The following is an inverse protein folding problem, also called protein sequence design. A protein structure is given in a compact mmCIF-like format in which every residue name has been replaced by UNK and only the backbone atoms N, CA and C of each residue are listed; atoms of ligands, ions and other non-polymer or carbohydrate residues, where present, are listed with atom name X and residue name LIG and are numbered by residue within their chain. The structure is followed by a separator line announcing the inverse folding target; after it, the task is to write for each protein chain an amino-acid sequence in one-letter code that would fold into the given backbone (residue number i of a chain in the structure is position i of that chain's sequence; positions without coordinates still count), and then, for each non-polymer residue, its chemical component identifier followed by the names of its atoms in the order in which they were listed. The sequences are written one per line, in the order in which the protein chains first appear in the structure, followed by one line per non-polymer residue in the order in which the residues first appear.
data_IF_494228320444
#
_entry.id   IF_494228320444
#
_cell.length_a   1.000
_cell.length_b   1.000
_cell.length_c   1.000
_cell.angle_alpha   90.00
_cell.angle_beta   90.00
_cell.angle_gamma   90.00
#
_symmetry.space_group_name_H-M   'P 1'
#
loop_
_entity.id
_entity.type
_entity.pdbx_description
1 polymer ?
#
# COMPACT_ATOMS: atom_id res chain seq x y z
N UNK A 1 9.65 -1.51 -20.26
CA UNK A 1 8.24 -2.91 -20.05
C UNK A 1 7.62 -2.99 -21.35
N UNK A 2 7.76 -4.39 -21.64
CA UNK A 2 8.01 -5.09 -22.83
C UNK A 2 6.69 -5.56 -22.96
N UNK A 3 5.73 -6.16 -22.40
CA UNK A 3 4.42 -6.49 -22.10
C UNK A 3 2.98 -5.82 -21.16
N UNK A 4 1.95 -5.95 -21.50
CA UNK A 4 0.81 -5.09 -20.90
C UNK A 4 0.97 -6.41 -19.39
N UNK A 5 1.16 -7.97 -19.46
CA UNK A 5 1.39 -8.19 -18.21
C UNK A 5 2.39 -8.13 -17.00
N UNK A 6 3.59 -7.19 -17.40
CA UNK A 6 4.49 -6.92 -16.53
C UNK A 6 3.61 -5.89 -16.44
N UNK A 7 3.40 -4.71 -16.43
CA UNK A 7 2.97 -3.37 -16.27
C UNK A 7 1.88 -3.77 -14.73
N UNK A 8 0.74 -4.63 -15.37
CA UNK A 8 -0.41 -5.37 -13.78
C UNK A 8 0.78 -6.15 -13.19
N UNK A 9 1.66 -6.74 -13.07
CA UNK A 9 2.26 -7.61 -12.26
C UNK A 9 3.34 -6.39 -11.91
N UNK A 10 3.75 -5.40 -11.89
CA UNK A 10 4.33 -4.01 -11.33
C UNK A 10 3.57 -3.35 -10.27
N UNK A 11 2.38 -2.62 -10.89
CA UNK A 11 1.36 -2.16 -10.41
C UNK A 11 0.11 -3.00 -8.98
N UNK A 12 0.28 -4.20 -9.67
CA UNK A 12 -0.46 -5.35 -8.58
C UNK A 12 0.58 -5.54 -7.01
N UNK A 13 1.60 -4.35 -6.89
CA UNK A 13 2.61 -4.43 -5.49
C UNK A 13 3.29 -2.92 -5.61
N UNK A 14 2.40 -1.96 -5.88
CA UNK A 14 2.79 -0.83 -5.80
C UNK A 14 1.77 0.11 -4.98
N UNK A 15 2.58 0.42 -3.71
CA UNK A 15 1.70 1.50 -2.88
C UNK A 15 1.71 2.81 -3.35
N UNK A 16 1.85 3.49 -4.09
CA UNK A 16 2.61 4.71 -4.17
C UNK A 16 1.88 5.45 -5.84
N UNK A 17 1.58 4.01 -6.44
CA UNK A 17 0.80 4.49 -7.99
C UNK A 17 -0.93 4.07 -7.54
N UNK A 18 -1.33 5.71 -7.87
CA UNK A 18 -2.65 5.29 -8.19
C UNK A 18 -3.48 4.20 -9.31
N UNK A 19 -2.95 4.45 -10.20
CA UNK A 19 -3.22 3.49 -11.14
C UNK A 19 -2.08 3.45 -12.35
N UNK A 20 -2.39 2.50 -13.13
CA UNK A 20 -1.48 2.53 -14.57
C UNK A 20 -2.14 2.36 -15.69
N UNK A 21 -2.10 3.27 -16.75
CA UNK A 21 -2.74 3.47 -18.10
C UNK A 21 -2.45 2.99 -19.07
N UNK A 22 -2.69 2.28 -20.19
CA UNK A 22 -1.79 2.28 -21.61
C UNK A 22 -2.98 3.67 -21.83
N UNK A 23 -1.52 4.85 -22.40
CA UNK A 23 -2.17 6.15 -22.72
C UNK A 23 -2.35 5.51 -24.78
N UNK A 24 -3.80 6.48 -25.02
CA UNK A 24 -4.37 6.25 -26.19
C UNK A 24 -4.10 7.50 -26.14
N UNK A 25 -4.28 8.98 -25.98
CA UNK A 25 -4.15 10.02 -26.23
C UNK A 25 -3.80 11.17 -24.74
N UNK A 26 -3.28 12.01 -25.54
CA UNK A 26 -2.82 13.41 -24.65
C UNK A 26 -3.31 14.45 -25.39
N UNK A 27 -3.40 15.75 -24.62
CA UNK A 27 -3.46 17.00 -24.77
C UNK A 27 -3.34 18.09 -23.76
N UNK A 28 -2.81 19.38 -24.14
CA UNK A 28 -2.96 20.70 -23.98
C UNK A 28 -4.17 21.14 -24.14
N UNK A 29 -5.31 20.67 -24.26
CA UNK A 29 -6.72 20.81 -24.32
C UNK A 29 -7.68 19.73 -24.75
N UNK A 30 -8.61 19.57 -24.57
CA UNK A 30 -9.57 18.61 -24.49
C UNK A 30 -9.33 18.09 -26.41
N UNK A 31 -9.52 19.19 -27.38
CA UNK A 31 -9.43 19.66 -29.05
C UNK A 31 -7.98 18.83 -29.52
N UNK A 32 -6.75 19.36 -28.58
CA UNK A 32 -5.86 18.29 -28.94
C UNK A 32 -5.36 16.86 -28.92
N UNK A 33 -5.79 16.48 -27.99
CA UNK A 33 -6.18 15.08 -26.90
C UNK A 33 -7.26 14.48 -27.94
N UNK A 34 -8.26 14.91 -28.29
CA UNK A 34 -8.89 14.31 -29.54
C UNK A 34 -8.19 14.18 -30.69
N UNK A 35 -7.57 15.16 -31.60
CA UNK A 35 -7.04 14.82 -32.44
C UNK A 35 -5.97 14.16 -32.53
N UNK A 36 -4.94 13.85 -31.10
CA UNK A 36 -3.82 12.86 -30.92
C UNK A 36 -4.44 11.85 -31.33
N UNK A 37 -5.69 11.36 -30.30
CA UNK A 37 -6.00 9.78 -30.48
C UNK A 37 -6.75 9.36 -32.05
N UNK A 38 -7.60 10.77 -32.63
CA UNK A 38 -7.86 10.47 -34.64
C UNK A 38 -6.30 10.24 -35.40
N UNK A 39 -5.54 10.78 -35.15
CA UNK A 39 -4.11 10.02 -35.57
C UNK A 39 -3.14 8.74 -35.20
N UNK A 40 -3.81 8.35 -34.37
CA UNK A 40 -3.23 7.03 -33.73
C UNK A 40 -3.79 5.49 -34.47
N UNK A 41 -2.81 4.30 -34.65
CA UNK A 41 -3.23 3.60 -35.45
C UNK A 41 -4.66 2.92 -34.57
N UNK A 42 -5.32 2.72 -35.21
CA UNK A 42 -7.06 2.04 -35.16
C UNK A 42 -6.47 0.58 -34.21
N UNK A 43 -5.74 0.07 -34.43
CA UNK A 43 -4.97 -1.37 -33.73
C UNK A 43 -5.03 -1.53 -32.49
N UNK A 44 -4.75 0.31 -31.96
CA UNK A 44 -4.25 0.21 -30.17
C UNK A 44 -5.73 0.07 -29.62
N UNK A 45 -6.49 0.61 -29.72
CA UNK A 45 -8.03 0.27 -29.42
C UNK A 45 -9.13 -0.11 -30.09
N UNK A 46 -9.23 -0.80 -31.15
CA UNK A 46 -10.15 -1.36 -31.51
C UNK A 46 -10.53 -3.10 -30.86
N UNK A 47 -9.09 -3.19 -30.29
CA UNK A 47 -8.94 -4.83 -29.73
C UNK A 47 -10.06 -4.63 -28.20
N UNK A 48 -10.00 -3.78 -27.81
CA UNK A 48 -10.23 -3.03 -26.80
C UNK A 48 -11.72 -2.68 -26.16
N UNK A 49 -12.36 -2.18 -27.85
CA UNK A 49 -13.34 -1.46 -28.29
C UNK A 49 -14.57 -2.68 -29.05
N UNK A 50 -14.25 -4.07 -28.89
CA UNK A 50 -14.99 -4.60 -29.74
C UNK A 50 -16.53 -5.12 -29.11
N UNK A 51 -17.61 -5.69 -29.57
CA UNK A 51 -18.89 -5.47 -29.73
C UNK A 51 -19.08 -6.67 -28.17
N UNK A 52 -18.05 -7.90 -28.63
CA UNK A 52 -18.39 -8.63 -26.70
C UNK A 52 -17.93 -8.35 -25.87
N UNK A 53 -16.87 -7.21 -26.24
CA UNK A 53 -16.49 -6.51 -24.35
C UNK A 53 -17.12 -5.63 -23.99
N UNK A 54 -17.53 -5.42 -22.85
CA UNK A 54 -18.20 -4.59 -21.82
C UNK A 54 -17.17 -3.18 -21.55
N UNK A 55 -17.91 -2.35 -21.66
CA UNK A 55 -17.12 -1.23 -21.28
C UNK A 55 -17.67 -0.07 -20.46
N UNK A 56 -16.60 0.73 -19.52
CA UNK A 56 -17.06 1.70 -19.18
C UNK A 56 -16.01 2.97 -18.95
N UNK A 57 -16.40 3.97 -19.58
CA UNK A 57 -15.71 5.56 -19.27
C UNK A 57 -16.21 6.05 -17.96
N UNK A 58 -14.83 6.84 -17.54
CA UNK A 58 -14.93 7.47 -16.29
C UNK A 58 -14.22 8.78 -16.51
N UNK A 59 -14.46 10.02 -16.02
CA UNK A 59 -13.77 11.32 -16.05
C UNK A 59 -13.75 11.75 -14.70
N UNK A 60 -12.15 11.74 -14.41
CA UNK A 60 -12.32 12.13 -13.13
C UNK A 60 -11.12 13.52 -13.42
N UNK A 61 -10.90 14.81 -13.03
CA UNK A 61 -10.90 15.82 -12.35
C UNK A 61 -9.42 15.69 -11.21
N UNK A 62 -7.96 16.02 -11.91
CA UNK A 62 -7.31 16.22 -10.80
C UNK A 62 -7.29 17.26 -10.16
N UNK A 63 -7.31 18.06 -8.71
CA UNK A 63 -7.64 18.98 -8.23
C UNK A 63 -8.31 19.79 -8.54
N UNK A 64 -9.94 19.46 -9.25
CA UNK A 64 -11.40 19.63 -9.19
C UNK A 64 -11.99 18.76 -9.41
N UNK A 65 -13.07 19.06 -8.48
CA UNK A 65 -14.21 18.45 -8.61
C UNK A 65 -15.57 18.19 -9.43
N UNK A 66 -15.60 17.79 -11.11
CA UNK A 66 -16.61 17.94 -11.99
C UNK A 66 -17.46 18.01 -11.79
N UNK A 67 -18.65 18.46 -12.63
CA UNK A 67 -19.90 18.43 -12.06
C UNK A 67 -21.07 17.00 -12.94
N UNK A 68 -21.53 16.67 -12.71
CA UNK A 68 -22.30 15.34 -13.58
C UNK A 68 -23.05 15.33 -15.16
N UNK A 69 -22.98 16.24 -15.59
CA UNK A 69 -23.27 17.09 -16.44
C UNK A 69 -22.00 16.93 -17.48
N UNK A 70 -21.16 17.92 -16.54
CA UNK A 70 -19.73 17.89 -17.53
C UNK A 70 -19.23 16.75 -17.41
N UNK A 71 -19.21 15.73 -16.93
CA UNK A 71 -18.24 14.37 -17.20
C UNK A 71 -19.36 13.81 -18.52
N UNK A 72 -20.63 13.60 -18.17
CA UNK A 72 -21.62 13.11 -19.69
C UNK A 72 -21.14 14.03 -20.74
N UNK A 73 -21.28 15.30 -20.61
CA UNK A 73 -20.74 16.10 -22.52
C UNK A 73 -18.90 14.89 -22.99
N UNK A 74 -18.44 15.06 -21.48
CA UNK A 74 -16.51 14.40 -22.32
C UNK A 74 -17.08 13.42 -22.96
N UNK A 75 -18.02 12.54 -21.99
CA UNK A 75 -17.90 11.11 -23.00
C UNK A 75 -18.62 11.31 -23.94
N UNK A 76 -19.83 12.12 -24.30
CA UNK A 76 -20.12 12.40 -25.58
C UNK A 76 -19.20 12.38 -26.59
N UNK A 77 -18.55 13.24 -26.25
CA UNK A 77 -17.27 14.17 -27.08
C UNK A 77 -16.77 12.98 -27.54
N UNK A 78 -16.37 11.48 -26.92
CA UNK A 78 -15.61 10.30 -27.44
C UNK A 78 -16.59 9.62 -28.30
N UNK A 79 -17.70 9.87 -29.04
CA UNK A 79 -18.63 8.81 -29.63
C UNK A 79 -18.34 8.32 -31.08
N UNK A 80 -17.04 9.16 -31.52
CA UNK A 80 -16.11 8.82 -32.48
C UNK A 80 -15.10 7.83 -32.73
N UNK A 81 -14.71 7.19 -30.90
CA UNK A 81 -14.29 5.74 -30.65
C UNK A 81 -15.58 4.67 -31.20
N UNK A 82 -15.01 3.41 -31.63
CA UNK A 82 -15.78 2.31 -31.80
C UNK A 82 -16.43 1.40 -30.86
N UNK A 83 -17.41 2.03 -29.88
CA UNK A 83 -18.09 1.23 -28.42
C UNK A 83 -18.87 0.75 -29.19
N UNK A 84 -18.29 -0.77 -29.64
CA UNK A 84 -19.90 -1.45 -30.03
C UNK A 84 -20.04 -2.41 -28.92
N UNK A 85 -19.21 -2.34 -28.13
CA UNK A 85 -20.21 -3.57 -26.75
C UNK A 85 -20.83 -3.14 -26.32
N UNK A 86 -21.49 -3.95 -24.94
CA UNK A 86 -22.20 -3.48 -24.32
C UNK A 86 -21.65 -2.16 -22.70
N UNK A 87 -22.77 -1.30 -22.58
CA UNK A 87 -22.33 -0.95 -21.29
C UNK A 87 -22.47 -1.54 -19.74
N UNK A 88 -20.82 -1.33 -18.98
CA UNK A 88 -20.92 -2.33 -17.82
C UNK A 88 -20.21 -1.08 -16.43
N UNK A 89 -21.09 -0.53 -15.66
CA UNK A 89 -20.67 -0.06 -14.60
C UNK A 89 -20.23 -0.39 -13.69
N UNK A 90 -19.96 -1.47 -13.05
CA UNK A 90 -19.50 -1.98 -11.95
C UNK A 90 -18.44 -2.81 -12.34
N UNK A 91 -18.54 -3.95 -13.44
CA UNK A 91 -16.93 -4.40 -13.78
C UNK A 91 -17.34 -4.78 -15.18
N UNK A 92 -16.65 -3.83 -15.99
CA UNK A 92 -15.98 -3.90 -17.46
C UNK A 92 -14.93 -4.71 -17.55
N UNK A 93 -14.78 -5.33 -19.22
CA UNK A 93 -13.86 -5.65 -19.53
C UNK A 93 -12.93 -4.79 -20.15
N UNK A 94 -13.24 -3.79 -20.24
CA UNK A 94 -12.00 -2.57 -20.82
C UNK A 94 -12.78 -0.95 -19.65
N UNK A 95 -11.85 -0.76 -19.12
CA UNK A 95 -12.08 0.72 -18.38
C UNK A 95 -11.38 1.51 -19.26
N UNK A 96 -11.98 2.44 -19.21
CA UNK A 96 -11.35 4.00 -19.62
C UNK A 96 -11.47 5.14 -19.07
N UNK A 97 -10.41 5.77 -18.92
CA UNK A 97 -10.62 6.86 -17.51
C UNK A 97 -9.91 8.08 -18.69
N UNK A 98 -10.84 9.36 -18.64
CA UNK A 98 -10.43 10.49 -19.37
C UNK A 98 -9.97 11.53 -18.00
N UNK A 99 -8.88 12.07 -18.22
CA UNK A 99 -8.06 12.59 -16.55
C UNK A 99 -7.90 14.22 -17.00
N UNK A 100 -8.48 14.48 -16.13
CA UNK A 100 -8.12 16.33 -16.72
C UNK A 100 -7.25 16.77 -15.05
N UNK A 101 -6.16 17.09 -15.50
CA UNK A 101 -4.72 17.86 -14.86
C UNK A 101 -5.39 19.72 -14.86
N UNK A 102 -5.44 19.91 -13.33
CA UNK A 102 -5.88 21.39 -13.35
C UNK A 102 -4.72 21.82 -12.64
N UNK A 103 -3.19 21.31 -12.33
CA UNK A 103 -2.30 21.62 -11.27
C UNK A 103 -1.91 21.32 -10.26
N UNK A 104 -1.24 21.53 -9.34
CA UNK A 104 -1.15 20.79 -7.98
C UNK A 104 -1.64 22.49 -7.11
N UNK A 105 -1.49 23.43 -7.39
CA UNK A 105 -2.11 24.51 -6.13
C UNK A 105 -3.68 24.52 -6.40
N UNK A 106 -3.71 24.64 -4.80
CA UNK A 106 -5.67 24.12 -4.86
C UNK A 106 -6.28 25.61 -4.27
N UNK A 107 -5.27 27.13 -4.50
CA UNK A 107 -5.87 28.33 -4.06
C UNK A 107 -6.33 28.61 -5.48
N UNK A 108 -5.76 29.12 -6.87
CA UNK A 108 -6.21 29.34 -8.16
C UNK A 108 -6.17 28.40 -9.22
N UNK A 109 -7.19 27.18 -8.43
CA UNK A 109 -7.73 25.76 -9.88
C UNK A 109 -8.41 27.02 -11.26
N UNK A 110 -8.11 26.77 -12.31
CA UNK A 110 -7.70 26.97 -13.63
C UNK A 110 -9.45 26.35 -13.96
N UNK A 111 -10.14 27.10 -14.81
CA UNK A 111 -11.55 26.93 -15.48
C UNK A 111 -11.19 25.51 -16.14
N UNK A 112 -10.46 25.78 -17.13
CA UNK A 112 -9.71 24.74 -18.48
C UNK A 112 -8.43 23.97 -17.66
N UNK A 113 -8.36 22.41 -17.94
CA UNK A 113 -7.34 21.84 -17.25
C UNK A 113 -6.30 22.44 -18.32
N UNK A 114 -4.84 22.20 -17.38
CA UNK A 114 -3.74 22.25 -17.99
C UNK A 114 -3.16 21.00 -19.75
N UNK A 115 -3.63 19.85 -18.97
CA UNK A 115 -3.54 18.69 -19.73
C UNK A 115 -4.95 17.89 -20.10
N UNK A 116 -5.28 16.98 -20.43
CA UNK A 116 -6.39 15.94 -20.60
C UNK A 116 -5.38 14.51 -20.82
N UNK A 117 -5.74 13.40 -20.33
CA UNK A 117 -5.74 12.23 -20.71
C UNK A 117 -6.44 11.70 -20.76
N UNK A 118 -6.66 10.29 -22.14
CA UNK A 118 -7.28 9.46 -22.13
C UNK A 118 -6.62 8.18 -22.03
N UNK A 119 -6.53 7.12 -21.43
CA UNK A 119 -6.19 5.95 -21.17
C UNK A 119 -6.76 5.11 -20.79
N UNK A 120 -6.51 3.67 -21.35
CA UNK A 120 -7.45 2.27 -20.88
C UNK A 120 -6.35 2.00 -19.36
N UNK A 121 -7.53 1.84 -18.61
CA UNK A 121 -6.84 0.98 -17.30
C UNK A 121 -6.35 -0.16 -17.11
N UNK A 122 -4.82 -0.42 -16.95
CA UNK A 122 -4.20 -1.61 -16.59
C UNK A 122 -4.41 -2.35 -15.48
N UNK A 123 -4.02 -1.54 -14.46
CA UNK A 123 -4.08 -1.79 -13.28
C UNK A 123 -3.85 -0.73 -11.95
N UNK A 124 -4.43 -1.32 -11.18
CA UNK A 124 -4.66 -0.01 -9.55
C UNK A 124 -3.65 -0.70 -9.08
N UNK A 125 -3.07 0.58 -8.18
CA UNK A 125 -2.11 0.10 -6.93
C UNK A 125 -2.89 -0.36 -5.74
N UNK A 126 -1.85 -0.98 -4.73
CA UNK A 126 -2.59 -1.55 -3.75
C UNK A 126 -3.26 -0.74 -2.91
N UNK A 127 -3.37 0.45 -2.88
CA UNK A 127 -3.59 1.62 -1.91
C UNK A 127 -4.20 1.33 -0.74
N UNK A 128 -4.92 1.00 -1.12
CA UNK A 128 -6.61 -0.14 -0.18
C UNK A 128 -6.07 -1.25 1.02
N UNK A 129 -4.46 -1.38 0.85
CA UNK A 129 -3.94 -2.05 1.91
C UNK A 129 -3.82 -1.43 3.22
N UNK A 130 -3.51 0.09 2.89
CA UNK A 130 -2.95 0.80 3.87
C UNK A 130 -4.04 1.27 4.74
N UNK A 131 -5.69 0.87 4.18
CA UNK A 131 -6.66 0.51 5.15
C UNK A 131 -7.07 -0.11 5.87
N UNK A 132 -6.81 -1.51 4.69
CA UNK A 132 -7.02 -2.93 5.68
C UNK A 132 -6.38 -3.44 7.28
N UNK A 133 -4.72 -2.54 6.55
CA UNK A 133 -3.57 -3.15 7.70
C UNK A 133 -3.93 -2.11 8.49
N UNK A 134 -4.23 -0.86 8.60
CA UNK A 134 -4.41 0.18 9.80
C UNK A 134 -4.55 0.09 10.95
N UNK A 135 -3.68 0.49 11.81
CA UNK A 135 -2.95 0.25 13.09
C UNK A 135 -4.31 0.14 13.67
N UNK A 136 -5.25 1.47 13.55
CA UNK A 136 -6.57 1.52 14.37
C UNK A 136 -7.56 -0.08 14.83
N UNK A 137 -7.22 -0.40 13.48
CA UNK A 137 -8.26 -1.88 13.53
C UNK A 137 -6.83 -3.14 14.20
N UNK A 138 -6.12 -2.98 14.86
CA UNK A 138 -5.04 -4.08 14.92
C UNK A 138 -5.12 -4.56 16.59
N UNK A 139 -5.26 -6.07 16.88
CA UNK A 139 -5.78 -6.55 17.43
C UNK A 139 -4.52 -5.89 18.80
N UNK A 140 -3.17 -6.46 18.21
CA UNK A 140 -2.08 -6.09 19.29
C UNK A 140 -1.49 -4.85 18.41
N UNK A 141 -0.94 -3.84 19.95
CA UNK A 141 -0.29 -3.03 19.05
C UNK A 141 0.77 -2.62 19.81
N UNK A 142 1.92 -1.80 19.37
CA UNK A 142 2.89 -1.01 20.29
C UNK A 142 2.80 0.16 20.22
N UNK A 143 3.33 1.14 21.07
CA UNK A 143 3.47 2.79 20.59
C UNK A 143 4.58 3.32 19.90
N UNK A 144 5.07 2.56 19.18
CA UNK A 144 5.41 3.02 17.60
C UNK A 144 5.38 2.28 16.56
N UNK A 145 4.62 1.33 16.93
CA UNK A 145 4.18 0.64 15.45
C UNK A 145 4.50 1.28 14.11
N UNK A 146 5.24 0.74 12.82
CA UNK A 146 5.47 1.98 11.97
C UNK A 146 4.03 1.62 11.29
N UNK A 147 3.74 2.58 10.59
CA UNK A 147 2.86 2.32 9.22
C UNK A 147 2.78 1.08 8.20
N UNK A 148 1.79 0.74 7.95
CA UNK A 148 1.21 -0.07 7.41
C UNK A 148 1.74 0.12 5.75
N UNK A 149 1.59 1.68 5.06
CA UNK A 149 2.04 1.66 3.87
C UNK A 149 3.50 1.59 3.80
N UNK A 150 4.54 1.96 4.50
CA UNK A 150 5.80 2.08 5.07
C UNK A 150 6.87 0.29 4.92
N UNK A 151 5.87 -0.32 5.70
CA UNK A 151 5.65 -1.61 5.86
C UNK A 151 5.45 -2.72 4.48
N UNK A 152 4.62 -2.41 3.95
CA UNK A 152 4.22 -2.54 2.41
C UNK A 152 5.49 -2.52 1.44
N UNK A 153 5.84 -0.94 1.57
CA UNK A 153 7.05 -0.55 0.57
C UNK A 153 8.79 -1.08 1.00
N UNK A 154 8.71 -1.23 2.32
CA UNK A 154 10.31 -1.82 2.23
C UNK A 154 10.24 -3.18 2.12
N UNK A 155 8.74 -4.23 2.42
CA UNK A 155 8.63 -5.47 1.69
C UNK A 155 8.78 -6.08 0.33
N UNK A 156 8.61 -4.88 -0.24
CA UNK A 156 8.54 -4.36 -1.98
C UNK A 156 10.02 -4.23 -2.00
N UNK A 157 11.00 -3.37 -1.53
CA UNK A 157 12.18 -3.03 -1.93
C UNK A 157 13.07 -4.37 -1.43
N UNK A 158 12.87 -4.89 -0.67
CA UNK A 158 12.94 -6.75 -0.09
C UNK A 158 12.96 -7.56 -1.13
N UNK A 159 11.75 -7.28 -2.30
CA UNK A 159 11.48 -8.01 -2.90
C UNK A 159 10.84 -9.76 -2.92
N UNK A 160 10.43 -9.47 -1.52
CA UNK A 160 9.75 -10.72 -1.16
C UNK A 160 8.83 -11.62 -1.89
N UNK A 161 9.10 -12.64 -2.05
CA UNK A 161 8.27 -13.84 -2.79
C UNK A 161 7.70 -15.12 -1.89
N UNK A 162 6.23 -15.72 -2.26
CA UNK A 162 5.83 -16.82 -1.65
C UNK A 162 6.88 -17.52 -1.31
N UNK A 163 6.72 -17.85 -0.22
CA UNK A 163 8.08 -18.75 0.24
C UNK A 163 8.86 -18.60 1.10
N UNK A 164 9.47 -17.08 0.72
CA UNK A 164 10.29 -16.74 1.49
C UNK A 164 10.68 -16.56 3.03
N UNK A 165 11.67 -16.95 3.83
CA UNK A 165 12.21 -16.97 4.67
C UNK A 165 12.46 -15.29 5.39
N UNK A 166 11.49 -15.05 6.24
CA UNK A 166 11.45 -13.41 6.30
C UNK A 166 12.28 -13.18 7.86
N UNK A 167 13.06 -12.58 8.36
CA UNK A 167 13.05 -11.98 9.53
C UNK A 167 13.06 -10.43 9.98
N UNK A 168 12.20 -9.83 10.57
CA UNK A 168 12.14 -8.37 11.26
C UNK A 168 12.89 -9.01 12.65
N UNK A 169 14.36 -8.63 13.15
CA UNK A 169 15.21 -8.64 14.60
C UNK A 169 15.02 -7.65 14.88
N UNK A 170 14.15 -6.97 14.96
CA UNK A 170 13.32 -6.25 15.87
C UNK A 170 11.97 -5.78 16.43
N UNK A 171 11.53 -6.73 16.58
CA UNK A 171 9.57 -6.94 16.00
C UNK A 171 8.98 -6.21 17.69
N UNK A 172 9.77 -5.54 18.31
CA UNK A 172 9.11 -5.24 19.58
C UNK A 172 10.11 -4.05 20.28
N UNK A 173 11.11 -3.65 19.21
CA UNK A 173 11.80 -2.23 20.51
C UNK A 173 11.49 -1.02 20.75
N UNK A 174 11.34 -1.08 22.09
CA UNK A 174 11.53 0.22 23.01
C UNK A 174 12.85 0.10 23.59
N UNK A 175 13.31 1.30 23.35
CA UNK A 175 14.77 1.71 24.01
C UNK A 175 14.86 1.27 25.38
N UNK A 176 15.84 0.00 25.83
CA UNK A 176 16.51 0.11 26.93
C UNK A 176 18.43 -0.24 26.44
N UNK A 177 18.57 0.78 26.47
CA UNK A 177 20.19 0.89 26.32
C UNK A 177 20.42 2.30 26.82
N UNK A 178 20.10 2.40 28.20
CA UNK A 178 20.84 3.40 29.30
C UNK A 178 20.82 2.54 30.70
N UNK A 179 21.99 2.23 30.87
CA UNK A 179 22.39 1.56 32.14
C UNK A 179 21.66 3.21 33.08
N UNK A 180 20.75 2.17 33.66
CA UNK A 180 20.34 3.19 35.27
C UNK A 180 21.06 2.90 36.43
N UNK A 181 22.17 3.39 36.57
CA UNK A 181 22.92 3.28 37.75
C UNK A 181 22.15 4.53 38.87
N UNK A 182 21.77 3.58 39.80
CA UNK A 182 20.76 4.25 41.00
C UNK A 182 21.31 5.97 41.23
N UNK A 183 20.33 6.87 40.96
CA UNK A 183 19.96 7.82 41.40
C UNK A 183 19.03 8.87 41.70
N UNK A 184 18.29 8.83 43.11
CA UNK A 184 17.56 8.91 43.41
C UNK A 184 16.50 10.66 42.51
N UNK A 185 17.14 11.43 42.32
CA UNK A 185 16.88 12.50 41.60
C UNK A 185 16.36 12.85 40.22
N UNK A 186 15.73 11.85 39.57
CA UNK A 186 14.94 11.61 38.45
C UNK A 186 13.29 11.80 38.55
N UNK A 187 12.41 11.80 39.15
CA UNK A 187 11.38 11.49 39.13
C UNK A 187 10.62 12.77 38.65
N UNK A 188 10.91 13.24 38.22
CA UNK A 188 10.29 15.44 37.72
C UNK A 188 10.20 15.41 36.87
N UNK A 189 10.92 14.76 35.74
CA UNK A 189 10.80 15.03 33.70
C UNK A 189 10.65 14.02 32.99
N UNK A 190 10.27 13.34 33.64
CA UNK A 190 10.16 11.73 32.82
C UNK A 190 8.48 11.89 32.21
N UNK A 191 8.44 13.04 31.48
CA UNK A 191 7.26 12.79 30.48
C UNK A 191 7.58 13.26 29.01
N UNK A 192 6.86 12.41 28.46
CA UNK A 192 7.12 12.20 26.73
C UNK A 192 7.74 11.10 26.54
N UNK A 193 6.79 9.85 25.64
CA UNK A 193 7.87 8.48 24.50
C UNK A 193 8.13 7.58 25.07
N UNK A 194 6.89 6.93 25.00
CA UNK A 194 7.31 5.17 24.87
C UNK A 194 7.01 5.06 23.49
N UNK A 195 8.28 4.58 22.90
CA UNK A 195 8.03 3.74 21.77
C UNK A 195 8.28 2.30 21.80
N UNK A 196 7.60 1.61 20.77
CA UNK A 196 7.08 0.15 20.64
C UNK A 196 6.94 0.07 19.24
N UNK A 197 7.89 -0.53 18.38
CA UNK A 197 7.08 -1.35 16.86
C UNK A 197 6.58 -2.69 17.12
N UNK A 198 5.48 -2.69 16.74
CA UNK A 198 4.35 -4.22 16.24
C UNK A 198 4.43 -4.44 14.94
N UNK A 199 5.13 -5.22 14.49
CA UNK A 199 4.43 -6.19 13.18
C UNK A 199 4.23 -5.70 12.26
N UNK A 200 4.04 -4.56 11.77
CA UNK A 200 3.54 -4.15 10.67
C UNK A 200 4.21 -4.52 9.15
N UNK A 201 5.59 -5.37 9.61
CA UNK A 201 6.16 -5.56 8.76
C UNK A 201 6.35 -7.23 8.55
N UNK A 202 6.16 -7.66 9.42
CA UNK A 202 5.58 -9.53 9.71
C UNK A 202 4.41 -9.69 8.86
N UNK A 203 3.44 -8.90 9.48
CA UNK A 203 2.23 -8.64 8.83
C UNK A 203 2.15 -8.59 7.03
N UNK A 204 2.39 -7.50 6.63
CA UNK A 204 2.83 -7.06 5.02
C UNK A 204 3.85 -8.46 4.70
N UNK A 205 5.22 -8.57 5.06
CA UNK A 205 5.47 -9.78 4.44
C UNK A 205 5.09 -11.74 4.42
N UNK A 206 3.89 -11.62 5.44
CA UNK A 206 3.24 -12.74 5.08
C UNK A 206 1.96 -12.48 4.58
N UNK A 207 1.32 -11.15 4.16
CA UNK A 207 0.54 -10.83 2.97
C UNK A 207 1.59 -11.09 1.60
N UNK A 208 2.29 -10.92 1.04
CA UNK A 208 3.10 -11.25 0.27
C UNK A 208 3.63 -13.08 0.01
N UNK A 209 3.14 -13.62 1.25
CA UNK A 209 2.75 -14.94 1.17
C UNK A 209 4.95 -15.75 2.01
N UNK A 210 5.46 -14.65 2.28
CA UNK A 210 6.64 -15.21 3.15
C UNK A 210 6.26 -15.88 4.49
N UNK A 211 7.32 -16.64 5.20
CA UNK A 211 7.11 -17.33 6.45
C UNK A 211 8.00 -16.32 6.82
N UNK A 212 7.68 -16.04 8.29
CA UNK A 212 8.16 -15.03 9.31
C UNK A 212 8.60 -15.54 10.53
N UNK A 213 9.73 -14.60 10.77
CA UNK A 213 10.12 -15.14 12.56
C UNK A 213 10.58 -13.50 12.79
N UNK A 214 10.19 -13.19 13.78
CA UNK A 214 10.56 -11.86 14.42
C UNK A 214 11.64 -12.24 15.84
N UNK A 215 12.14 -11.23 16.44
CA UNK A 215 13.16 -11.49 17.52
C UNK A 215 12.84 -10.14 17.66
N UNK A 216 12.68 -10.11 19.58
CA UNK A 216 13.44 -9.26 20.25
C UNK A 216 14.17 -9.53 21.44
N UNK A 217 14.32 -8.46 22.07
CA UNK A 217 15.61 -8.74 23.32
C UNK A 217 14.15 -8.77 24.55
N UNK A 218 13.38 -8.02 24.40
CA UNK A 218 12.25 -7.72 25.53
C UNK A 218 10.98 -9.11 25.63
N UNK A 219 11.31 -9.97 26.42
CA UNK A 219 10.22 -10.81 26.67
C UNK A 219 9.01 -10.75 26.92
N UNK A 220 8.71 -9.18 27.78
CA UNK A 220 7.44 -9.19 27.90
C UNK A 220 6.92 -8.30 26.51
N UNK A 221 7.58 -7.16 25.99
CA UNK A 221 6.53 -6.90 24.76
C UNK A 221 6.01 -8.14 23.70
N UNK A 222 7.53 -8.71 23.40
CA UNK A 222 7.20 -10.27 22.08
C UNK A 222 5.79 -11.10 22.78
N UNK A 223 5.69 -11.02 23.93
CA UNK A 223 4.43 -11.83 24.45
C UNK A 223 3.29 -10.90 25.13
N UNK A 224 3.40 -9.96 24.39
CA UNK A 224 1.88 -8.92 25.05
C UNK A 224 2.05 -8.24 26.77
N UNK A 225 3.06 -8.67 27.28
CA UNK A 225 2.41 -8.80 28.62
C UNK A 225 2.80 -7.15 28.68
N UNK A 226 3.36 -6.16 28.04
CA UNK A 226 3.43 -4.89 28.68
C UNK A 226 2.27 -4.53 28.76
N UNK A 227 2.77 -2.89 29.53
CA UNK A 227 0.97 -2.07 29.27
C UNK A 227 0.55 -1.70 28.02
N UNK A 228 -1.38 -1.97 27.79
CA UNK A 228 -1.31 -1.32 26.58
C UNK A 228 -1.32 0.11 26.05
N UNK A 229 -0.88 0.35 25.22
CA UNK A 229 -0.97 1.46 24.83
C UNK A 229 -1.86 2.66 23.92
N UNK A 230 -2.93 2.07 24.05
CA UNK A 230 -4.50 2.80 23.49
C UNK A 230 -4.67 3.77 24.58
N UNK A 231 -4.82 4.99 24.73
CA UNK A 231 -5.40 5.61 25.49
C UNK A 231 -6.59 5.02 26.68
N UNK A 232 -7.43 4.36 26.09
CA UNK A 232 -8.80 3.85 26.71
C UNK A 232 -8.69 2.53 27.06
N UNK A 233 -7.66 1.81 27.26
CA UNK A 233 -7.16 0.62 27.39
C UNK A 233 -6.46 0.47 28.58
N UNK A 234 -6.94 0.02 30.10
CA UNK A 234 -6.25 0.17 31.03
C UNK A 234 -5.15 -1.60 31.07
N UNK A 235 -6.02 -2.31 30.43
CA UNK A 235 -5.48 -3.58 30.61
C UNK A 235 -5.26 -4.58 29.04
N UNK A 236 -4.60 -5.81 28.92
CA UNK A 236 -4.56 -5.98 27.40
C UNK A 236 -5.42 -7.29 27.81
N UNK A 237 -5.98 -7.96 26.77
CA UNK A 237 -6.56 -8.95 26.69
C UNK A 237 -5.64 -10.01 26.54
N UNK A 238 -6.18 -11.33 27.12
CA UNK A 238 -5.12 -12.44 27.26
C UNK A 238 -4.74 -13.31 25.94
N UNK A 239 -5.67 -12.82 24.74
CA UNK A 239 -5.87 -13.11 23.37
C UNK A 239 -4.53 -11.93 22.83
N UNK A 240 -4.01 -10.80 23.23
CA UNK A 240 -3.06 -10.35 22.43
C UNK A 240 -1.89 -10.85 22.26
N UNK A 241 -1.12 -10.91 20.85
CA UNK A 241 -0.46 -11.28 20.35
C UNK A 241 0.31 -10.74 19.33
N UNK A 242 1.70 -11.21 18.68
CA UNK A 242 2.06 -11.31 17.38
C UNK A 242 1.22 -12.29 16.61
N UNK A 243 0.89 -13.10 16.99
CA UNK A 243 0.10 -14.05 16.03
C UNK A 243 -1.33 -13.80 15.83
N UNK A 244 -1.76 -13.21 16.92
CA UNK A 244 -3.57 -12.42 16.94
C UNK A 244 -3.51 -11.82 15.77
N UNK A 245 -2.52 -10.84 15.66
CA UNK A 245 -2.74 -9.87 14.57
C UNK A 245 -2.54 -10.61 13.48
N UNK A 246 -1.63 -11.48 12.96
CA UNK A 246 -1.60 -12.31 12.02
C UNK A 246 -2.93 -13.37 11.53
N UNK A 247 -3.50 -13.96 12.88
CA UNK A 247 -4.94 -14.65 12.79
C UNK A 247 -5.87 -13.49 12.10
N UNK A 248 -6.15 -12.47 13.03
CA UNK A 248 -6.76 -11.08 12.14
C UNK A 248 -7.04 -11.00 10.45
N UNK A 249 -6.02 -11.61 9.95
CA UNK A 249 -5.86 -10.70 8.68
C UNK A 249 -6.17 -12.84 7.88
N UNK A 250 -6.08 -13.77 9.12
CA UNK A 250 -6.05 -15.29 8.21
C UNK A 250 -4.49 -15.37 7.85
N UNK A 251 -3.41 -14.99 7.78
CA UNK A 251 -2.39 -14.96 8.12
C UNK A 251 -1.38 -16.13 8.88
N UNK A 252 -1.99 -16.68 9.87
CA UNK A 252 -1.36 -17.53 10.85
C UNK A 252 -0.38 -18.57 10.19
N UNK A 253 -1.29 -19.13 9.07
CA UNK A 253 -0.33 -19.89 8.22
C UNK A 253 1.47 -19.82 7.90
N UNK A 254 1.39 -18.54 7.93
CA UNK A 254 2.93 -18.01 7.53
C UNK A 254 3.79 -17.63 8.79
N UNK A 255 3.07 -17.48 9.53
CA UNK A 255 3.87 -17.32 10.98
C UNK A 255 4.63 -18.62 12.04
N UNK A 256 6.03 -18.44 11.78
CA UNK A 256 6.81 -19.82 12.22
C UNK A 256 6.86 -19.50 13.85
N UNK A 257 7.91 -18.25 14.15
CA UNK A 257 7.64 -18.07 15.60
C UNK A 257 8.40 -16.53 15.68
N UNK A 258 8.21 -16.09 17.35
CA UNK A 258 9.15 -15.07 17.24
C UNK A 258 10.13 -15.49 18.64
N UNK A 259 11.26 -15.05 18.85
CA UNK A 259 12.47 -16.13 19.73
C UNK A 259 13.09 -14.54 20.58
N UNK A 260 13.14 -14.65 21.57
CA UNK A 260 13.87 -13.93 22.27
C UNK A 260 15.51 -13.87 22.43
N UNK A 261 16.08 -12.70 21.54
CA UNK A 261 17.41 -13.01 20.66
C UNK A 261 18.22 -11.83 21.14
N UNK A 262 19.22 -11.47 21.72
CA UNK A 262 20.16 -10.37 22.04
C UNK A 262 20.30 -9.97 20.47
N UNK A 263 20.02 -9.12 19.38
CA UNK A 263 20.41 -9.25 17.88
C UNK A 263 22.07 -8.99 17.69
N UNK A 264 22.75 -8.37 19.10
CA UNK A 264 24.21 -7.86 19.03
C UNK A 264 24.98 -8.92 19.55
N UNK A 265 24.25 -10.34 19.75
CA UNK A 265 24.97 -11.46 19.73
C UNK A 265 24.57 -12.45 18.25
N UNK A 266 25.69 -13.35 18.03
CA UNK A 266 25.08 -13.71 17.22
C UNK A 266 24.24 -15.30 17.67
N UNK A 267 22.80 -15.55 17.29
CA UNK A 267 22.29 -16.62 17.88
C UNK A 267 21.69 -17.61 16.70
N UNK A 268 22.08 -16.60 15.45
CA UNK A 268 21.82 -17.92 13.98
C UNK A 268 22.82 -18.70 14.13
N UNK A 269 22.49 -19.87 13.33
CA UNK A 269 23.51 -20.90 12.58
C UNK A 269 24.53 -19.85 11.38
N UNK A 270 25.77 -20.34 11.01
CA UNK A 270 26.01 -19.44 9.99
C UNK A 270 25.85 -19.97 8.67
N UNK A 271 24.75 -20.22 8.55
CA UNK A 271 24.26 -20.52 7.26
C UNK A 271 23.27 -19.63 6.34
N UNK A 272 23.00 -19.91 5.58
CA UNK A 272 21.66 -18.39 4.29
C UNK A 272 20.68 -19.50 4.50
N UNK A 273 20.23 -19.33 5.85
CA UNK A 273 18.42 -20.01 6.07
C UNK A 273 17.98 -18.67 5.82
N UNK A 274 18.11 -17.33 5.60
CA UNK A 274 16.81 -16.29 5.39
C UNK A 274 17.38 -15.68 3.62
N UNK A 275 15.62 -15.42 3.52
CA UNK A 275 15.76 -14.75 1.83
C UNK A 275 15.78 -13.54 2.34
N UNK A 276 14.96 -12.93 3.31
CA UNK A 276 15.26 -11.40 3.49
C UNK A 276 15.21 -10.78 4.87
N UNK A 277 16.25 -10.15 5.19
CA UNK A 277 16.08 -9.36 6.69
C UNK A 277 15.18 -7.79 6.80
N UNK A 278 14.41 -7.60 7.25
CA UNK A 278 13.68 -6.36 7.06
C UNK A 278 13.71 -5.73 8.42
N UNK A 279 13.61 -4.79 8.74
CA UNK A 279 13.55 -4.01 10.38
C UNK A 279 13.60 -2.42 9.94
N UNK A 280 12.98 -2.15 10.52
CA UNK A 280 13.52 -0.48 11.24
C UNK A 280 13.86 -0.21 12.20
N UNK A 281 14.85 0.19 12.32
CA UNK A 281 15.76 0.54 13.72
C UNK A 281 15.72 2.14 13.56
N UNK A 282 14.50 2.31 14.82
CA UNK A 282 14.83 3.93 14.99
C UNK A 282 15.70 4.37 15.97
#
# INVERSE_FOLDING_TARGET
MESEQDAKKLVSRCMLVKACYELWGDGCSSEEMHNNIRQQPQSLYKPHLASHKSFRVTVEGFNKSLRSSDKLAKIESLSYLPFDGPVNLTNPDTRLDLIEYYGLSNVDVPDQPYRVFLGRLLGRGCRELIAQYSLKQRSYIGSTSMDAQLAFIMCNMAQLRPGDLVLDPFVGTGQFSRLVVFSPFWNKLAQAYPCIVICSILVSAAHYGAHILGSDIDFLTLHARTKPTRVKQKERSAHESILSNLSQYGLQGRYLDVAVVDCARTSWRRAPVLDAIITDRQ
#
